data_IF_485196678211
#
_entry.id   IF_485196678211
#
_cell.length_a   1.000
_cell.length_b   1.000
_cell.length_c   1.000
_cell.angle_alpha   90.00
_cell.angle_beta   90.00
_cell.angle_gamma   90.00
#
_symmetry.space_group_name_H-M   'P 1'
#
loop_
_entity.id
_entity.type
_entity.pdbx_description
1 polymer ?
#
# COMPACT_ATOMS: atom_id res chain seq x y z
N UNK A 1 -0.14 -17.53 -20.62
CA UNK A 1 1.45 -17.35 -20.13
C UNK A 1 1.94 -18.42 -18.75
N UNK A 2 3.33 -18.47 -18.25
CA UNK A 2 3.52 -18.92 -17.36
C UNK A 2 3.52 -18.45 -16.06
N UNK A 3 2.68 -19.25 -15.14
CA UNK A 3 2.08 -18.48 -13.81
C UNK A 3 3.52 -17.82 -12.80
N UNK A 4 4.45 -18.53 -13.00
CA UNK A 4 5.78 -18.61 -12.20
C UNK A 4 6.56 -18.04 -13.07
N UNK A 5 7.32 -16.48 -13.39
CA UNK A 5 8.43 -16.07 -13.95
C UNK A 5 9.41 -15.66 -13.18
N UNK A 6 10.39 -16.52 -13.13
CA UNK A 6 11.51 -16.95 -12.31
C UNK A 6 12.52 -15.41 -12.49
N UNK A 7 12.51 -14.22 -11.50
CA UNK A 7 13.59 -13.23 -11.58
C UNK A 7 14.24 -13.11 -10.89
N UNK A 8 15.31 -11.92 -11.15
CA UNK A 8 17.13 -12.06 -10.80
C UNK A 8 16.83 -11.92 -9.12
N UNK A 9 15.31 -11.49 -8.63
CA UNK A 9 15.40 -11.17 -7.20
C UNK A 9 13.99 -11.70 -6.39
N UNK A 10 14.24 -12.76 -5.42
CA UNK A 10 13.10 -13.48 -5.08
C UNK A 10 11.64 -12.59 -4.60
N UNK A 11 11.82 -11.27 -4.39
CA UNK A 11 11.14 -10.14 -4.61
C UNK A 11 10.81 -10.14 -5.83
N UNK A 12 10.96 -9.48 -6.77
CA UNK A 12 10.72 -9.31 -8.12
C UNK A 12 9.85 -11.03 -8.50
N UNK A 13 10.00 -11.60 -8.25
CA UNK A 13 9.35 -13.13 -8.56
C UNK A 13 7.86 -13.28 -7.73
N UNK A 14 7.99 -12.86 -6.20
CA UNK A 14 6.83 -12.89 -5.57
C UNK A 14 5.61 -11.98 -6.30
N UNK A 15 5.98 -10.82 -6.76
CA UNK A 15 5.13 -9.69 -7.00
C UNK A 15 5.02 -9.96 -8.89
N UNK A 16 5.77 -10.89 -9.75
CA UNK A 16 5.28 -10.80 -10.83
C UNK A 16 4.87 -12.16 -10.54
N UNK A 17 4.36 -12.98 -9.46
CA UNK A 17 3.64 -14.18 -9.71
C UNK A 17 2.22 -14.15 -9.13
N UNK A 18 2.15 -13.03 -8.48
CA UNK A 18 0.91 -12.59 -8.20
C UNK A 18 0.02 -11.91 -8.33
N UNK A 19 0.82 -11.17 -9.63
CA UNK A 19 0.09 -10.53 -10.91
C UNK A 19 -0.51 -11.45 -11.85
N UNK A 20 0.80 -12.24 -12.27
CA UNK A 20 0.26 -13.61 -13.52
C UNK A 20 -1.28 -14.19 -12.43
N UNK A 21 -1.64 -14.52 -11.03
CA UNK A 21 -2.38 -15.57 -10.48
C UNK A 21 -3.69 -14.91 -11.00
N UNK A 22 -3.03 -13.12 -10.59
CA UNK A 22 -4.43 -12.51 -10.91
C UNK A 22 -4.93 -12.56 -12.64
N UNK A 23 -4.34 -11.83 -13.34
CA UNK A 23 -4.47 -11.85 -14.85
C UNK A 23 -4.82 -13.44 -15.28
N UNK A 24 -4.56 -14.39 -14.63
CA UNK A 24 -5.10 -15.79 -14.87
C UNK A 24 -6.45 -16.45 -14.40
N UNK A 25 -6.95 -15.71 -13.23
CA UNK A 25 -7.70 -16.03 -12.34
C UNK A 25 -8.96 -16.89 -12.74
N UNK A 26 -9.36 -16.68 -14.36
CA UNK A 26 -10.37 -17.61 -14.70
C UNK A 26 -10.39 -18.74 -15.01
N UNK A 27 -8.74 -19.15 -16.20
CA UNK A 27 -8.21 -19.83 -16.24
C UNK A 27 -7.50 -20.71 -15.29
N UNK A 28 -7.13 -20.52 -13.94
CA UNK A 28 -6.95 -21.18 -12.82
C UNK A 28 -8.10 -21.91 -12.13
N UNK A 29 -9.18 -20.72 -12.17
CA UNK A 29 -10.62 -21.68 -11.89
C UNK A 29 -10.96 -22.61 -12.35
N UNK A 30 -10.86 -22.47 -13.88
CA UNK A 30 -11.68 -23.29 -15.03
C UNK A 30 -10.79 -24.91 -14.71
N UNK A 31 -9.08 -24.26 -14.37
CA UNK A 31 -8.33 -25.44 -14.10
C UNK A 31 -8.23 -26.27 -12.82
N UNK A 32 -8.61 -25.26 -11.89
CA UNK A 32 -9.05 -26.03 -10.33
C UNK A 32 -10.44 -27.01 -10.07
N UNK A 33 -11.52 -26.78 -11.20
CA UNK A 33 -12.34 -27.19 -11.44
C UNK A 33 -12.44 -28.23 -12.36
N UNK A 34 -11.87 -28.38 -13.10
CA UNK A 34 -11.73 -29.03 -14.60
C UNK A 34 -11.63 -30.66 -13.75
N UNK A 35 -12.09 -31.41 -14.80
CA UNK A 35 -12.11 -33.43 -14.54
C UNK A 35 -11.02 -33.71 -14.36
N UNK A 36 -9.65 -33.20 -15.07
CA UNK A 36 -8.46 -33.16 -15.48
C UNK A 36 -7.96 -33.16 -14.29
N UNK A 37 -7.86 -31.87 -13.48
CA UNK A 37 -7.03 -31.67 -12.46
C UNK A 37 -8.02 -32.44 -11.18
N UNK A 38 -9.12 -32.35 -11.02
CA UNK A 38 -9.96 -33.04 -9.66
C UNK A 38 -9.79 -34.90 -9.72
N UNK A 39 -9.45 -35.40 -10.71
CA UNK A 39 -8.94 -36.99 -11.03
C UNK A 39 -7.38 -36.71 -10.67
N UNK A 40 -6.63 -35.81 -10.75
CA UNK A 40 -5.59 -36.16 -10.41
C UNK A 40 -5.04 -36.51 -9.30
N UNK A 41 -3.97 -37.12 -9.12
CA UNK A 41 -3.17 -37.19 -7.86
C UNK A 41 -2.61 -36.02 -6.83
N UNK A 42 -2.71 -34.65 -7.31
CA UNK A 42 -2.31 -33.77 -6.82
C UNK A 42 -2.76 -32.86 -6.19
N UNK A 43 -4.18 -33.10 -6.57
CA UNK A 43 -5.48 -32.86 -6.39
C UNK A 43 -6.09 -32.64 -5.01
N UNK A 44 -5.87 -34.54 -4.81
CA UNK A 44 -6.33 -35.20 -3.43
C UNK A 44 -4.87 -34.89 -2.67
N UNK A 45 -3.73 -34.38 -2.32
CA UNK A 45 -2.85 -33.99 -1.30
C UNK A 45 -3.42 -33.27 -0.38
N UNK A 46 -3.26 -32.51 0.34
CA UNK A 46 -3.40 -31.61 1.44
C UNK A 46 -2.95 -30.18 0.65
N UNK A 47 -1.69 -30.07 0.18
CA UNK A 47 -1.46 -29.05 -0.76
C UNK A 47 -2.12 -28.61 -1.77
N UNK A 48 -2.94 -29.81 -2.88
CA UNK A 48 -3.66 -29.28 -3.98
C UNK A 48 -5.10 -28.96 -3.70
N UNK A 49 -5.62 -29.28 -1.95
CA UNK A 49 -6.83 -29.06 -1.86
C UNK A 49 -6.47 -27.53 -1.30
N UNK A 50 -5.44 -27.28 -0.61
CA UNK A 50 -5.31 -25.89 -0.18
C UNK A 50 -5.36 -24.88 -1.63
N UNK A 51 -4.63 -25.33 -2.56
CA UNK A 51 -4.30 -24.42 -3.73
C UNK A 51 -5.51 -24.38 -4.16
N UNK A 52 -6.90 -25.25 -4.33
CA UNK A 52 -7.53 -25.26 -5.38
C UNK A 52 -8.83 -23.80 -4.03
N UNK A 53 -8.68 -24.66 -2.74
CA UNK A 53 -9.70 -23.74 -2.04
C UNK A 53 -9.15 -22.19 -2.27
N UNK A 54 -8.29 -21.89 -2.19
CA UNK A 54 -7.34 -20.23 -2.65
C UNK A 54 -7.33 -19.80 -3.77
N UNK A 55 -7.37 -20.76 -4.87
CA UNK A 55 -7.78 -20.18 -6.09
C UNK A 55 -9.21 -20.09 -6.74
N UNK A 56 -10.56 -20.82 -5.81
CA UNK A 56 -11.90 -20.80 -5.90
C UNK A 56 -12.10 -19.87 -4.98
N UNK A 57 -11.11 -19.13 -4.46
CA UNK A 57 -11.60 -17.81 -3.04
C UNK A 57 -12.01 -16.44 -3.93
N UNK A 58 -13.26 -16.01 -4.39
CA UNK A 58 -12.86 -14.97 -5.33
C UNK A 58 -11.94 -13.37 -4.67
N UNK A 59 -11.85 -13.79 -3.32
CA UNK A 59 -11.39 -12.50 -2.69
C UNK A 59 -9.53 -12.61 -2.44
N UNK A 60 -8.99 -13.69 -2.75
CA UNK A 60 -8.00 -13.88 -2.55
C UNK A 60 -7.03 -13.29 -4.24
N UNK A 61 -7.80 -13.42 -5.44
CA UNK A 61 -6.94 -12.66 -6.30
C UNK A 61 -7.52 -11.35 -5.97
N UNK A 62 -8.52 -10.65 -5.36
CA UNK A 62 -8.75 -9.14 -5.26
C UNK A 62 -7.46 -8.53 -4.06
N UNK A 63 -7.06 -9.87 -3.00
CA UNK A 63 -6.41 -9.10 -2.31
C UNK A 63 -4.64 -9.40 -2.78
N UNK A 64 -4.94 -10.23 -3.82
CA UNK A 64 -3.02 -10.23 -4.46
C UNK A 64 -3.42 -8.76 -5.48
N UNK A 65 -4.55 -8.56 -6.06
CA UNK A 65 -4.12 -7.46 -6.71
C UNK A 65 -4.39 -5.84 -5.52
N UNK A 66 -4.77 -6.24 -4.59
CA UNK A 66 -4.97 -5.13 -3.59
C UNK A 66 -3.32 -5.10 -3.30
N UNK A 67 -2.93 -6.43 -2.85
CA UNK A 67 -1.05 -6.47 -2.28
C UNK A 67 -0.14 -5.59 -3.86
N UNK A 68 -0.69 -6.03 -4.70
CA UNK A 68 -0.09 -5.02 -5.33
C UNK A 68 -0.25 -3.64 -5.76
N UNK A 69 -1.18 -3.52 -6.01
CA UNK A 69 -1.60 -1.62 -6.59
C UNK A 69 -1.33 -1.13 -4.78
N UNK A 70 -1.58 -1.55 -3.67
CA UNK A 70 -2.06 -0.82 -2.66
C UNK A 70 0.01 -0.85 -1.88
N UNK A 71 0.94 -1.84 -2.28
CA UNK A 71 1.93 -1.80 -1.78
C UNK A 71 2.77 -0.90 -2.41
N UNK A 72 2.17 -0.67 -3.82
CA UNK A 72 3.49 0.33 -4.56
C UNK A 72 2.94 2.13 -3.95
N UNK A 73 1.48 2.10 -3.28
CA UNK A 73 1.74 3.54 -2.97
C UNK A 73 2.36 3.70 -1.22
N UNK A 74 3.08 5.06 -1.39
CA UNK A 74 4.45 5.32 -0.43
C UNK A 74 3.30 5.12 0.74
N UNK A 75 1.68 5.50 1.05
CA UNK A 75 1.39 5.61 2.39
C UNK A 75 0.80 4.22 3.18
N UNK A 76 1.02 3.31 2.02
CA UNK A 76 0.61 1.77 2.87
C UNK A 76 1.76 1.40 2.90
N UNK A 77 3.26 1.31 2.30
CA UNK A 77 4.32 1.12 2.19
C UNK A 77 4.75 1.42 3.84
N UNK A 78 4.35 2.97 4.81
CA UNK A 78 4.62 2.97 6.11
C UNK A 78 3.48 2.55 7.11
N UNK A 79 1.73 2.24 6.51
CA UNK A 79 1.57 1.25 7.25
C UNK A 79 1.44 -0.14 7.37
N UNK A 80 2.00 -0.60 6.42
CA UNK A 80 2.41 -2.03 6.85
C UNK A 80 3.66 -1.85 7.64
N UNK A 81 4.38 -1.36 7.43
CA UNK A 81 5.92 -1.33 8.63
C UNK A 81 5.09 -0.96 10.13
N UNK A 82 4.66 0.08 9.90
CA UNK A 82 4.06 0.37 11.32
C UNK A 82 3.11 -1.08 11.98
N UNK A 83 2.30 -1.60 11.16
CA UNK A 83 1.37 -2.91 11.81
C UNK A 83 2.13 -3.96 11.46
N UNK A 84 3.30 -4.06 10.78
CA UNK A 84 4.38 -5.39 11.15
C UNK A 84 5.12 -4.80 12.52
N UNK A 85 5.88 -4.05 12.71
CA UNK A 85 6.91 -3.96 13.63
C UNK A 85 5.61 -4.32 14.90
N UNK A 86 4.14 -3.69 15.38
CA UNK A 86 3.25 -4.08 16.37
C UNK A 86 2.84 -5.39 16.52
N UNK A 87 2.62 -5.85 15.10
CA UNK A 87 2.73 -7.63 15.40
C UNK A 87 3.87 -8.36 15.79
N UNK A 88 4.89 -8.01 15.12
CA UNK A 88 6.37 -8.99 16.41
C UNK A 88 6.41 -8.08 17.15
N UNK A 89 5.92 -7.22 17.87
CA UNK A 89 5.72 -7.05 19.64
C UNK A 89 4.55 -7.68 20.59
N UNK A 90 3.31 -7.87 19.55
CA UNK A 90 2.65 -8.62 20.19
C UNK A 90 2.98 -9.98 20.28
N UNK A 91 3.18 -10.70 18.93
CA UNK A 91 3.94 -12.24 19.17
C UNK A 91 4.49 -12.22 20.09
N UNK A 92 5.64 -11.55 20.60
CA UNK A 92 6.48 -11.66 21.64
C UNK A 92 5.71 -11.24 23.21
N UNK A 93 4.65 -10.45 23.18
CA UNK A 93 3.80 -10.16 23.97
C UNK A 93 4.70 -9.09 25.29
N UNK A 94 4.84 -8.14 24.14
CA UNK A 94 5.88 -6.96 23.79
C UNK A 94 7.04 -7.51 25.03
N UNK A 95 7.39 -8.17 25.67
CA UNK A 95 8.68 -8.66 26.08
C UNK A 95 9.45 -8.17 25.40
N UNK A 96 10.36 -6.83 25.42
CA UNK A 96 11.45 -6.30 24.64
C UNK A 96 12.46 -7.06 24.66
N UNK A 97 13.07 -8.09 25.71
CA UNK A 97 14.04 -8.55 25.12
C UNK A 97 14.26 -9.66 23.85
N UNK A 98 12.57 -9.67 23.89
CA UNK A 98 12.33 -10.71 22.39
C UNK A 98 12.07 -10.25 21.15
N UNK A 99 11.40 -8.92 21.18
CA UNK A 99 11.10 -8.50 20.03
C UNK A 99 12.15 -8.01 19.69
N UNK A 100 12.90 -6.99 20.35
CA UNK A 100 13.77 -5.74 19.93
C UNK A 100 15.18 -6.36 18.89
N UNK A 101 15.40 -7.33 19.00
CA UNK A 101 16.05 -7.74 17.37
C UNK A 101 15.86 -7.58 16.44
N UNK A 102 14.54 -7.95 16.36
CA UNK A 102 13.65 -8.38 15.26
C UNK A 102 13.14 -6.90 14.71
N UNK A 103 12.48 -5.71 15.63
CA UNK A 103 12.73 -4.97 15.31
C UNK A 103 13.27 -3.89 14.68
N UNK A 104 14.56 -4.06 15.50
CA UNK A 104 15.64 -3.33 15.23
C UNK A 104 16.44 -3.69 13.24
N UNK A 105 16.70 -5.05 13.38
CA UNK A 105 16.65 -5.47 11.88
C UNK A 105 15.91 -5.05 10.79
N UNK A 106 14.59 -4.86 11.04
CA UNK A 106 13.23 -3.80 10.64
C UNK A 106 13.44 -2.08 10.08
N UNK A 107 13.86 -1.67 11.23
CA UNK A 107 13.82 -0.05 11.60
C UNK A 107 15.05 0.58 10.67
N UNK A 108 16.25 -0.38 11.17
CA UNK A 108 17.65 -0.07 10.64
C UNK A 108 17.20 -0.12 8.45
N UNK A 109 17.22 -0.91 8.65
CA UNK A 109 16.50 -1.32 7.10
C UNK A 109 15.25 -0.44 6.64
N UNK A 110 14.53 0.61 7.27
CA UNK A 110 13.52 1.34 6.89
C UNK A 110 14.08 2.74 7.18
N UNK A 111 15.13 2.85 7.90
CA UNK A 111 15.64 4.20 8.41
C UNK A 111 17.06 4.57 6.85
N UNK A 112 17.47 3.47 6.57
CA UNK A 112 18.55 3.33 5.44
C UNK A 112 18.04 3.95 3.82
N UNK A 113 16.73 3.14 3.76
CA UNK A 113 16.44 2.78 2.76
C UNK A 113 15.37 3.66 1.74
N UNK A 114 14.43 3.92 2.51
CA UNK A 114 12.76 4.76 2.56
C UNK A 114 13.24 6.31 3.22
N UNK A 115 12.79 7.29 2.02
CA UNK A 115 13.00 8.76 2.42
C UNK A 115 11.46 9.07 3.92
N UNK A 116 11.94 8.61 4.42
CA UNK A 116 10.97 8.72 5.98
C UNK A 116 9.75 10.03 5.91
N UNK A 117 10.40 10.78 5.30
CA UNK A 117 9.33 12.04 4.97
C UNK A 117 8.19 11.76 4.14
N UNK A 118 8.55 11.72 3.08
CA UNK A 118 7.39 10.79 2.00
C UNK A 118 6.43 10.13 2.32
N UNK A 119 7.21 8.99 2.35
CA UNK A 119 6.07 8.03 2.85
C UNK A 119 5.34 8.30 4.46
N UNK A 120 5.76 9.07 4.91
CA UNK A 120 5.23 9.39 6.41
C UNK A 120 4.43 10.38 6.10
N UNK A 121 4.17 11.67 4.89
CA UNK A 121 3.61 12.40 4.43
C UNK A 121 2.27 11.79 3.60
N UNK A 122 2.67 10.34 2.62
CA UNK A 122 1.60 10.40 1.95
C UNK A 122 1.05 8.89 2.94
N UNK A 123 1.15 8.61 4.29
CA UNK A 123 0.42 8.07 4.90
C UNK A 123 -0.59 9.35 5.34
N UNK A 124 -0.09 10.17 5.76
CA UNK A 124 -0.97 11.20 6.67
C UNK A 124 -2.09 11.37 5.74
N UNK A 125 -1.68 11.72 4.21
CA UNK A 125 -2.67 12.21 3.28
C UNK A 125 -3.33 10.68 2.48
N UNK A 126 -3.03 9.96 2.81
CA UNK A 126 -4.17 8.86 2.68
C UNK A 126 -5.12 8.88 3.38
N UNK A 127 -6.73 9.02 2.91
CA UNK A 127 -7.96 9.24 3.30
C UNK A 127 -8.36 7.29 3.42
N UNK A 128 -7.78 6.53 3.76
CA UNK A 128 -7.81 5.02 3.85
C UNK A 128 -7.11 5.31 5.25
N UNK A 129 -6.66 5.92 5.70
CA UNK A 129 -5.85 6.07 7.34
C UNK A 129 -6.13 7.24 7.90
N UNK A 130 -5.86 8.33 8.05
CA UNK A 130 -5.95 8.88 8.78
C UNK A 130 -7.45 9.38 9.47
N UNK A 131 -8.53 8.81 8.97
CA UNK A 131 -9.63 8.83 9.20
C UNK A 131 -9.94 6.94 10.24
N UNK A 132 -9.12 6.38 10.17
CA UNK A 132 -9.16 5.33 10.83
C UNK A 132 -9.04 5.60 12.72
N UNK A 133 -9.96 4.31 13.35
CA UNK A 133 -9.56 4.37 14.41
C UNK A 133 -8.50 4.24 15.07
N UNK A 134 -7.60 3.85 14.14
CA UNK A 134 -6.10 2.99 14.45
C UNK A 134 -4.87 3.86 14.07
N UNK A 135 -5.38 5.15 13.20
CA UNK A 135 -4.33 5.97 12.61
C UNK A 135 -3.31 6.58 13.57
N UNK A 136 -2.08 5.81 13.38
CA UNK A 136 -0.54 6.16 14.01
C UNK A 136 -0.26 7.83 13.57
N UNK A 137 -0.93 8.38 14.98
CA UNK A 137 -0.59 10.28 14.93
C UNK A 137 0.90 10.04 15.80
N UNK A 138 1.95 9.13 14.90
CA UNK A 138 3.54 9.37 15.88
C UNK A 138 4.07 11.33 15.44
N UNK A 139 4.94 11.14 16.37
CA UNK A 139 5.57 12.71 15.94
C UNK A 139 6.20 12.76 14.30
N UNK A 140 6.95 11.75 14.19
CA UNK A 140 8.13 11.57 13.03
C UNK A 140 6.49 11.65 11.78
N UNK A 141 5.42 11.00 11.53
CA UNK A 141 4.50 11.75 10.87
C UNK A 141 4.41 12.80 10.38
N UNK A 142 3.85 13.64 11.68
CA UNK A 142 3.51 15.19 11.19
C UNK A 142 5.30 15.50 11.33
N UNK A 143 6.27 15.52 11.56
CA UNK A 143 7.83 16.09 11.13
C UNK A 143 8.06 15.54 9.58
N UNK A 144 7.83 14.59 9.53
CA UNK A 144 8.11 14.64 7.90
C UNK A 144 7.00 14.98 6.85
N UNK A 145 5.82 15.44 7.72
CA UNK A 145 5.14 16.37 6.77
C UNK A 145 5.29 17.93 6.36
N UNK A 146 5.93 18.26 7.79
CA UNK A 146 6.52 19.83 7.66
C UNK A 146 7.65 19.94 7.06
N UNK A 147 8.76 18.84 7.12
CA UNK A 147 9.94 19.02 6.76
C UNK A 147 9.63 18.80 4.97
N UNK A 148 9.06 18.26 4.81
CA UNK A 148 8.14 18.47 2.94
C UNK A 148 7.57 19.72 2.95
N UNK A 149 6.83 20.41 3.39
CA UNK A 149 5.92 21.57 2.81
C UNK A 149 7.22 22.97 3.27
N UNK A 150 8.31 22.69 4.12
CA UNK A 150 9.39 23.40 4.11
C UNK A 150 10.17 23.72 2.82
N UNK A 151 10.03 22.26 1.80
CA UNK A 151 10.72 22.46 0.59
C UNK A 151 10.62 23.49 -0.19
N UNK A 152 11.16 24.79 -0.82
CA UNK A 152 10.56 25.78 -1.42
C UNK A 152 10.22 25.36 -2.41
N UNK A 153 10.86 23.90 -3.58
CA UNK A 153 10.29 23.55 -4.77
C UNK A 153 8.51 23.41 -4.90
N UNK A 154 8.33 22.51 -3.86
CA UNK A 154 6.92 22.29 -3.43
C UNK A 154 6.23 23.50 -3.28
N UNK A 155 6.10 24.09 -2.61
CA UNK A 155 4.82 25.38 -2.34
C UNK A 155 5.45 26.88 -2.49
N UNK A 156 4.37 27.35 -2.67
CA UNK A 156 5.30 28.90 -2.73
C UNK A 156 4.48 29.89 -1.72
N UNK A 157 3.39 29.13 -0.47
CA UNK A 157 2.12 30.06 0.06
C UNK A 157 2.21 28.97 1.56
N UNK A 158 3.21 28.64 2.12
CA UNK A 158 3.51 27.71 3.17
C UNK A 158 2.24 27.72 4.63
N UNK A 159 2.07 29.12 4.51
CA UNK A 159 0.84 29.42 5.58
C UNK A 159 -0.70 28.85 5.01
N UNK A 160 -1.26 29.10 3.95
CA UNK A 160 -2.21 28.50 3.25
C UNK A 160 -2.23 26.64 3.20
N UNK A 161 -1.36 26.02 3.32
CA UNK A 161 -0.65 24.96 3.31
C UNK A 161 -1.18 24.19 4.67
N UNK A 162 -0.74 25.12 5.77
CA UNK A 162 -1.08 24.94 6.54
C UNK A 162 -2.64 24.74 6.84
N UNK A 163 -3.10 26.11 6.68
CA UNK A 163 -4.68 26.14 6.69
C UNK A 163 -5.85 24.91 6.13
N UNK A 164 -4.90 24.35 5.24
CA UNK A 164 -5.49 23.36 4.23
C UNK A 164 -5.23 22.05 4.50
N UNK A 165 -4.60 21.82 5.74
CA UNK A 165 -4.10 20.45 5.95
C UNK A 165 -5.24 20.21 7.63
N UNK A 166 -4.93 21.29 8.40
CA UNK A 166 -6.04 21.33 9.27
C UNK A 166 -7.53 21.07 8.83
N UNK A 167 -8.15 22.14 7.68
CA UNK A 167 -9.42 21.49 7.11
C UNK A 167 -9.58 19.76 6.75
N UNK A 168 -8.66 19.88 5.71
CA UNK A 168 -8.19 17.95 5.89
C UNK A 168 -8.24 17.14 6.76
N UNK A 169 -7.62 17.31 8.25
CA UNK A 169 -7.68 16.46 9.07
C UNK A 169 -8.48 16.44 10.17
N UNK A 170 -9.62 17.61 10.25
CA UNK A 170 -10.67 18.09 10.90
C UNK A 170 -11.80 17.82 10.25
N UNK A 171 -11.46 16.68 8.44
CA UNK A 171 -13.09 16.61 7.86
C UNK A 171 -13.53 17.60 7.27
N UNK A 172 -13.44 19.20 7.55
CA UNK A 172 -13.86 20.00 7.13
C UNK A 172 -14.56 20.21 5.72
N UNK A 173 -15.63 21.27 5.75
CA UNK A 173 -15.88 21.37 3.77
C UNK A 173 -15.87 19.95 3.03
N UNK A 174 -15.65 19.75 1.66
CA UNK A 174 -15.22 18.84 0.96
C UNK A 174 -15.16 17.37 1.44
N UNK A 175 -14.19 17.21 2.51
CA UNK A 175 -13.60 15.84 2.92
C UNK A 175 -14.89 15.27 3.74
N UNK A 176 -15.69 16.48 4.72
CA UNK A 176 -16.93 16.03 5.88
C UNK A 176 -18.00 15.59 4.57
N UNK A 177 -18.25 15.15 3.84
CA UNK A 177 -19.26 15.25 3.10
C UNK A 177 -19.53 13.44 3.15
N UNK A 178 -20.86 13.44 2.46
CA UNK A 178 -21.12 11.73 2.79
C UNK A 178 -20.27 11.07 1.75
N UNK A 179 -20.61 11.55 0.13
CA UNK A 179 -19.71 11.16 -0.97
C UNK A 179 -18.80 11.03 -0.84
N UNK A 180 -17.70 12.03 -0.51
CA UNK A 180 -16.39 11.96 -0.22
C UNK A 180 -15.96 10.89 0.89
N UNK A 181 -16.80 10.96 2.14
CA UNK A 181 -16.57 9.86 3.10
C UNK A 181 -16.90 8.23 2.72
N UNK A 182 -17.45 7.81 1.78
CA UNK A 182 -17.75 6.29 1.29
C UNK A 182 -17.32 5.83 0.13
N UNK A 183 -16.34 7.02 -0.43
CA UNK A 183 -15.25 6.66 -1.47
C UNK A 183 -13.75 6.68 -1.40
N UNK A 184 -13.56 7.00 0.40
CA UNK A 184 -12.33 7.05 0.70
C UNK A 184 -10.94 5.86 0.57
N UNK A 185 -11.98 4.47 0.38
CA UNK A 185 -11.47 3.41 0.69
C UNK A 185 -11.26 2.61 -0.38
N UNK A 186 -12.51 2.81 -1.53
CA UNK A 186 -12.90 2.64 -3.21
C UNK A 186 -12.05 3.32 -4.13
N UNK A 187 -11.46 4.86 -3.74
CA UNK A 187 -10.67 5.40 -4.84
C UNK A 187 -9.58 5.46 -4.42
N UNK A 188 -8.55 5.20 -5.68
CA UNK A 188 -7.05 5.27 -5.61
C UNK A 188 -6.84 6.88 -4.36
N UNK A 189 -6.11 7.01 -3.77
CA UNK A 189 -6.02 8.28 -2.40
C UNK A 189 -5.85 9.78 -3.65
N UNK A 190 -4.82 9.38 -4.85
CA UNK A 190 -4.47 10.48 -5.42
C UNK A 190 -5.83 11.32 -6.12
N UNK A 191 -6.84 10.21 -6.90
CA UNK A 191 -8.14 10.30 -7.37
C UNK A 191 -8.77 10.64 -6.29
N UNK A 192 -9.41 10.91 -4.95
CA UNK A 192 -9.98 11.25 -4.51
C UNK A 192 -9.70 12.42 -4.07
N UNK A 193 -8.14 13.29 -4.12
CA UNK A 193 -8.03 14.41 -3.26
C UNK A 193 -8.50 15.15 -5.09
N UNK A 194 -7.99 14.66 -6.00
CA UNK A 194 -9.40 15.49 -6.79
C UNK A 194 -10.51 16.15 -6.69
N UNK A 195 -11.49 14.80 -6.25
CA UNK A 195 -12.47 15.55 -5.99
C UNK A 195 -12.67 16.30 -4.99
N UNK A 196 -11.37 16.76 -3.93
CA UNK A 196 -11.74 17.79 -3.05
C UNK A 196 -11.11 18.74 -3.43
N UNK A 197 -10.63 19.49 -4.53
CA UNK A 197 -9.71 20.25 -5.46
C UNK A 197 -10.15 21.58 -4.49
N UNK A 198 -11.69 22.10 -4.64
CA UNK A 198 -12.65 23.23 -4.36
C UNK A 198 -12.14 23.80 -2.85
N UNK A 199 -11.30 22.72 -1.91
CA UNK A 199 -11.76 23.31 -1.01
C UNK A 199 -10.50 23.33 -0.33
N UNK A 200 -9.27 22.68 -1.11
CA UNK A 200 -7.70 23.05 -0.70
C UNK A 200 -6.63 22.77 -1.72
N UNK A 201 -6.75 24.20 -2.54
CA UNK A 201 -6.66 23.97 -4.25
C UNK A 201 -5.15 24.29 -3.80
N UNK A 202 -4.30 24.84 -2.94
CA UNK A 202 -2.83 24.42 -2.53
C UNK A 202 -2.27 23.17 -2.11
N UNK A 203 -2.57 22.81 -1.53
CA UNK A 203 -2.14 21.18 -0.57
C UNK A 203 -2.76 20.17 -2.02
N UNK A 204 -4.22 20.34 -2.59
CA UNK A 204 -3.79 19.58 -3.36
C UNK A 204 -2.86 19.31 -4.33
N UNK A 205 -2.36 20.37 -4.91
CA UNK A 205 -1.25 20.17 -6.05
C UNK A 205 -0.12 19.50 -5.47
N UNK A 206 0.49 19.70 -4.40
CA UNK A 206 1.37 18.98 -3.30
C UNK A 206 0.69 17.44 -3.42
N UNK A 207 0.06 17.26 -2.91
CA UNK A 207 -0.49 15.84 -2.35
C UNK A 207 -0.40 14.69 -3.46
N UNK A 208 -1.26 15.36 -4.13
CA UNK A 208 -1.39 14.53 -5.84
C UNK A 208 0.29 14.26 -6.11
N UNK A 209 1.04 14.70 -6.70
CA UNK A 209 2.35 14.58 -6.47
C UNK A 209 2.78 13.81 -5.36
N UNK A 210 2.90 13.57 -4.01
CA UNK A 210 3.03 13.07 -3.29
C UNK A 210 2.86 11.27 -3.63
N UNK A 211 1.27 11.50 -3.50
CA UNK A 211 0.58 10.73 -3.92
C UNK A 211 0.79 9.53 -4.75
N UNK A 212 1.05 10.71 -6.26
CA UNK A 212 1.21 9.85 -7.26
C UNK A 212 2.60 8.89 -7.21
N UNK A 213 3.56 9.16 -6.37
CA UNK A 213 4.67 8.69 -6.47
C UNK A 213 4.70 7.15 -6.07
N UNK A 214 5.55 6.09 -6.89
CA UNK A 214 5.31 4.64 -6.44
C UNK A 214 6.56 4.47 -5.34
N UNK A 215 6.29 3.09 -4.31
CA UNK A 215 7.23 3.50 -3.93
C UNK A 215 8.24 2.05 -4.25
N UNK A 216 8.09 1.60 -5.22
CA UNK A 216 8.95 0.86 -6.20
C UNK A 216 10.27 1.62 -7.16
N UNK A 217 11.55 1.09 -6.50
CA UNK A 217 12.52 1.71 -7.60
C UNK A 217 12.18 1.54 -8.89
N UNK A 218 13.01 2.62 -9.56
CA UNK A 218 11.99 2.90 -10.93
C UNK A 218 12.87 1.63 -11.63
N UNK A 219 12.85 0.41 -11.99
CA UNK A 219 13.24 -0.46 -12.20
C UNK A 219 11.81 -0.97 -13.44
N UNK A 220 10.95 -0.27 -13.17
CA UNK A 220 9.97 -0.69 -14.36
C UNK A 220 10.12 -0.63 -15.79
N UNK A 221 10.55 0.41 -15.56
CA UNK A 221 10.80 1.69 -17.19
C UNK A 221 11.41 0.64 -18.14
N UNK A 222 12.19 -0.26 -17.99
CA UNK A 222 12.45 -0.76 -19.30
C UNK A 222 11.85 -2.65 -19.56
N UNK A 223 11.14 -2.88 -19.25
CA UNK A 223 10.85 -4.30 -19.63
C UNK A 223 9.73 -4.41 -20.80
N UNK A 224 9.23 -3.02 -21.16
CA UNK A 224 8.51 -3.06 -22.72
C UNK A 224 9.72 -3.94 -24.02
N UNK A 225 11.35 -4.32 -23.61
CA UNK A 225 12.05 -5.00 -24.56
C UNK A 225 12.19 -6.22 -24.92
N UNK A 226 10.90 -7.09 -23.46
CA UNK A 226 11.09 -8.69 -23.37
C UNK A 226 9.92 -9.14 -23.73
N UNK A 227 9.12 -8.29 -24.58
CA UNK A 227 7.58 -8.58 -25.47
C UNK A 227 8.12 -9.47 -26.52
#
# INVERSE_FOLDING_TARGET
GEIVRPVVTHFTTTFITLKSIYDHKQALQSLATSRHFTSHRLSKRVNGILVSSIILDNNFSEDCLMIQIKKRSLGYVYDGMHRTRKGIKNIFLNKKRFYKPYTDIIMERWDKYLHLNIHAAAYFFNPAFIYEKGFCQKVEVMQGLFNLLEIKSIHDHETKALGEIRMYRERERSFGRQSTCNTRKSLQSNEWWKLCRSSTPTLQKIVVRILGQTASSGCERNWSVFE
#
